data_IF_104282863764
#
_entry.id   IF_104282863764
#
_cell.length_a   1.000
_cell.length_b   1.000
_cell.length_c   1.000
_cell.angle_alpha   90.00
_cell.angle_beta   90.00
_cell.angle_gamma   90.00
#
_symmetry.space_group_name_H-M   'P 1'
#
loop_
_entity.id
_entity.type
_entity.pdbx_description
1 polymer ?
#
# COMPACT_ATOMS: atom_id res chain seq x y z
N UNK A 1 18.56 6.89 0.72
CA UNK A 1 18.43 6.12 1.36
C UNK A 1 17.99 4.29 0.92
N UNK A 2 17.00 4.16 0.05
CA UNK A 2 16.27 2.96 -0.45
C UNK A 2 16.96 2.57 -1.34
N UNK A 3 17.61 3.42 -2.38
CA UNK A 3 18.29 3.07 -4.00
C UNK A 3 18.64 1.37 -3.65
N UNK A 4 19.59 0.82 -2.92
CA UNK A 4 20.00 -0.69 -2.90
C UNK A 4 18.77 -1.79 -2.91
N UNK A 5 17.43 -1.13 -2.30
CA UNK A 5 16.57 -2.02 -2.43
C UNK A 5 16.24 -2.28 -4.24
N UNK A 6 16.48 -1.33 -4.95
CA UNK A 6 16.23 -1.54 -6.66
C UNK A 6 17.50 -1.99 -7.09
N UNK A 7 18.51 -2.91 -6.66
CA UNK A 7 19.69 -3.40 -7.18
C UNK A 7 19.33 -4.23 -8.10
N UNK A 8 19.75 -4.38 -9.71
CA UNK A 8 19.32 -5.24 -10.59
C UNK A 8 18.25 -4.31 -11.60
N UNK A 9 17.58 -3.52 -11.20
CA UNK A 9 16.83 -2.62 -11.86
C UNK A 9 17.49 -2.29 -13.04
N UNK A 10 18.12 -1.94 -13.54
CA UNK A 10 18.96 -1.44 -14.65
C UNK A 10 18.78 -3.26 -15.54
N UNK A 11 18.52 -4.04 -15.53
CA UNK A 11 17.91 -5.19 -16.23
C UNK A 11 16.62 -5.44 -16.64
N UNK A 12 15.62 -4.84 -16.26
CA UNK A 12 14.46 -4.63 -16.43
C UNK A 12 13.91 -4.23 -17.77
N UNK A 13 12.91 -4.54 -18.43
CA UNK A 13 12.57 -4.76 -19.75
C UNK A 13 11.45 -3.93 -19.47
N UNK A 14 10.75 -3.19 -18.53
CA UNK A 14 9.85 -2.33 -17.83
C UNK A 14 9.86 -2.07 -16.06
N UNK A 15 9.35 -0.68 -16.11
CA UNK A 15 9.19 -0.45 -14.70
C UNK A 15 7.62 -0.33 -14.77
N UNK A 16 7.18 -0.46 -13.66
CA UNK A 16 5.63 0.32 -12.97
C UNK A 16 5.62 1.06 -11.41
N UNK A 17 5.08 2.09 -11.47
CA UNK A 17 5.26 2.79 -10.40
C UNK A 17 3.69 3.18 -10.44
N UNK A 18 3.05 3.11 -8.97
CA UNK A 18 1.45 3.40 -8.68
C UNK A 18 2.49 4.36 -7.91
N UNK A 19 1.71 6.07 -8.34
CA UNK A 19 2.00 7.04 -7.86
C UNK A 19 0.36 7.49 -6.88
N UNK A 20 -0.74 7.11 -6.89
CA UNK A 20 -2.11 7.22 -6.70
C UNK A 20 -1.54 6.35 -4.87
N UNK A 21 -0.28 5.75 -4.35
CA UNK A 21 0.13 5.38 -3.07
C UNK A 21 1.66 6.11 -2.34
N UNK A 22 2.80 5.91 -2.95
CA UNK A 22 3.41 6.81 -2.41
C UNK A 22 3.68 7.98 -3.20
N UNK A 23 3.04 8.28 -4.32
CA UNK A 23 3.07 9.58 -4.82
C UNK A 23 2.02 10.54 -4.51
N UNK A 24 0.95 9.92 -3.58
CA UNK A 24 -0.29 10.91 -3.02
C UNK A 24 -1.33 11.56 -4.12
N UNK A 25 -1.27 10.49 -5.36
CA UNK A 25 -2.42 11.03 -6.32
C UNK A 25 -3.55 10.69 -6.11
N UNK A 26 -4.55 11.77 -6.00
CA UNK A 26 -5.63 10.79 -6.88
C UNK A 26 -5.56 9.62 -7.91
N UNK A 27 -6.76 8.25 -7.54
CA UNK A 27 -6.59 7.25 -8.72
C UNK A 27 -7.27 8.25 -9.85
N UNK A 28 -6.59 7.70 -10.99
CA UNK A 28 -5.52 6.62 -11.29
C UNK A 28 -4.52 7.43 -11.61
N UNK A 29 -3.20 7.14 -10.86
CA UNK A 29 -2.03 7.61 -11.28
C UNK A 29 -0.73 6.81 -11.34
N UNK A 30 -0.23 6.33 -12.23
CA UNK A 30 0.80 5.46 -12.56
C UNK A 30 1.97 6.04 -13.60
N UNK A 31 2.78 5.37 -13.37
CA UNK A 31 3.80 5.69 -14.97
C UNK A 31 4.42 4.15 -15.31
N UNK A 32 4.43 4.19 -16.73
CA UNK A 32 5.21 2.83 -17.01
C UNK A 32 5.91 3.43 -18.13
N UNK A 33 7.49 2.93 -17.71
CA UNK A 33 8.81 2.80 -18.16
C UNK A 33 9.06 1.69 -19.05
N UNK A 34 10.05 1.53 -20.04
CA UNK A 34 10.26 0.92 -20.59
C UNK A 34 12.02 1.74 -21.16
N UNK A 35 12.82 0.79 -21.37
CA UNK A 35 14.23 1.60 -21.47
C UNK A 35 14.27 1.62 -22.88
N UNK A 36 13.23 1.19 -24.10
CA UNK A 36 13.46 1.66 -25.41
C UNK A 36 12.23 2.05 -25.67
N UNK A 37 11.91 2.91 -26.84
CA UNK A 37 10.34 2.96 -27.27
C UNK A 37 9.60 1.56 -28.24
N UNK A 38 10.43 0.98 -28.80
CA UNK A 38 9.70 0.20 -29.73
C UNK A 38 9.57 -1.22 -28.85
N UNK A 39 9.89 -1.06 -27.59
CA UNK A 39 9.26 -1.56 -26.70
C UNK A 39 7.63 -1.73 -26.51
N UNK A 40 6.95 -0.46 -26.40
CA UNK A 40 5.43 0.13 -26.39
C UNK A 40 5.18 -0.42 -27.57
N UNK A 41 5.90 -0.25 -28.99
CA UNK A 41 5.24 -1.54 -30.47
C UNK A 41 3.39 -2.21 -30.22
N UNK A 42 3.39 -2.96 -29.06
CA UNK A 42 2.76 -3.37 -29.27
C UNK A 42 1.15 -2.99 -28.58
N UNK A 43 1.40 -2.01 -28.37
CA UNK A 43 0.41 -0.83 -27.66
C UNK A 43 -0.06 -0.02 -28.94
N UNK A 44 0.41 0.21 -30.05
CA UNK A 44 0.27 0.86 -31.30
C UNK A 44 -1.12 0.18 -32.06
N UNK A 45 -1.92 1.11 -32.09
CA UNK A 45 -3.37 0.59 -32.99
C UNK A 45 -3.42 1.59 -33.63
N UNK A 46 -3.60 1.78 -34.66
CA UNK A 46 -3.75 2.54 -35.91
C UNK A 46 -5.41 2.51 -36.27
N UNK A 47 -5.76 3.72 -36.33
CA UNK A 47 -6.75 4.55 -36.95
C UNK A 47 -6.38 5.54 -37.96
N UNK A 48 -6.90 5.57 -39.46
CA UNK A 48 -6.67 6.27 -40.34
C UNK A 48 -7.38 8.09 -40.12
N UNK A 49 -8.15 8.12 -39.65
CA UNK A 49 -8.94 8.90 -38.97
C UNK A 49 -8.51 9.44 -37.59
N UNK A 50 -7.59 9.04 -36.59
CA UNK A 50 -6.80 9.70 -35.58
C UNK A 50 -5.10 10.10 -35.69
N UNK A 51 -4.84 9.14 -36.55
CA UNK A 51 -3.15 8.72 -37.09
C UNK A 51 -3.10 9.47 -38.63
N UNK A 52 -2.73 10.93 -38.05
CA UNK A 52 -2.13 11.72 -39.01
C UNK A 52 -1.00 11.97 -39.58
N UNK A 53 -0.37 10.86 -40.61
CA UNK A 53 1.14 11.37 -40.63
C UNK A 53 1.99 12.66 -40.98
N UNK A 54 0.90 13.26 -41.56
CA UNK A 54 1.65 14.93 -41.95
C UNK A 54 1.62 15.50 -40.63
N UNK A 55 0.92 15.39 -39.83
CA UNK A 55 1.13 16.32 -38.37
C UNK A 55 2.50 15.67 -37.71
N UNK A 56 2.90 14.49 -37.89
CA UNK A 56 3.85 14.00 -37.12
C UNK A 56 5.03 14.40 -38.34
N UNK A 57 5.12 14.45 -38.97
CA UNK A 57 5.92 14.45 -40.12
C UNK A 57 6.62 16.24 -40.15
N UNK A 58 5.04 17.06 -39.85
CA UNK A 58 5.46 18.15 -39.11
C UNK A 58 6.08 18.71 -37.55
N UNK A 59 6.44 17.44 -37.04
CA UNK A 59 7.06 17.53 -35.42
C UNK A 59 6.04 17.54 -34.51
N UNK A 60 4.87 17.39 -34.64
CA UNK A 60 3.34 17.27 -33.59
C UNK A 60 4.02 15.74 -32.50
N UNK A 61 3.64 16.01 -31.95
CA UNK A 61 3.79 14.59 -31.16
C UNK A 61 2.24 13.43 -31.15
N UNK A 62 2.74 12.52 -32.26
CA UNK A 62 2.07 11.14 -31.75
C UNK A 62 1.76 10.65 -30.46
N UNK A 63 0.67 10.73 -29.50
CA UNK A 63 0.45 10.36 -27.98
C UNK A 63 -0.41 9.20 -28.37
N UNK A 64 -0.63 8.94 -29.34
CA UNK A 64 -1.71 7.55 -29.63
C UNK A 64 -0.04 6.38 -29.47
N UNK A 65 -0.60 4.75 -29.32
CA UNK A 65 0.20 4.26 -28.92
C UNK A 65 0.85 3.79 -27.95
N UNK A 66 1.23 4.95 -26.69
CA UNK A 66 1.29 4.97 -25.40
C UNK A 66 0.57 4.29 -24.67
N UNK A 67 -0.85 3.59 -24.75
CA UNK A 67 -1.71 3.46 -23.59
C UNK A 67 -2.44 2.49 -24.77
N UNK A 68 -2.83 1.50 -24.09
CA UNK A 68 -4.17 0.87 -24.25
C UNK A 68 -5.51 1.78 -24.76
N UNK A 69 -5.65 2.39 -24.10
CA UNK A 69 -6.62 3.74 -24.55
C UNK A 69 -6.31 5.00 -25.45
N UNK A 70 -7.46 5.27 -26.19
CA UNK A 70 -7.27 6.14 -27.04
C UNK A 70 -7.65 7.12 -26.38
N UNK A 71 -8.70 7.75 -25.41
CA UNK A 71 -9.18 8.80 -24.73
C UNK A 71 -8.69 8.54 -23.31
N UNK A 72 -7.55 10.01 -23.43
CA UNK A 72 -6.87 9.79 -22.05
C UNK A 72 -7.53 11.33 -20.89
N UNK A 73 -7.48 11.14 -19.65
CA UNK A 73 -7.44 12.40 -18.99
C UNK A 73 -5.94 12.87 -18.76
N UNK A 74 -6.08 14.41 -18.53
CA UNK A 74 -4.37 14.90 -17.93
C UNK A 74 -3.90 14.32 -16.95
N UNK A 75 -3.86 12.78 -16.82
CA UNK A 75 -3.41 12.58 -15.58
C UNK A 75 -1.70 12.99 -14.61
N UNK A 76 -0.73 13.19 -16.01
CA UNK A 76 0.55 13.57 -16.06
C UNK A 76 0.26 15.14 -15.38
N UNK A 77 -0.35 16.01 -15.35
CA UNK A 77 -0.71 17.34 -14.85
C UNK A 77 -0.41 17.12 -13.59
N UNK A 78 -1.27 16.36 -12.45
CA UNK A 78 -1.19 16.13 -11.05
C UNK A 78 -0.50 15.82 -10.69
N UNK A 79 0.50 14.71 -11.34
CA UNK A 79 1.68 14.17 -11.05
C UNK A 79 3.03 15.66 -11.09
N UNK A 80 2.90 15.72 -12.37
CA UNK A 80 3.67 17.16 -12.65
C UNK A 80 3.83 17.96 -11.66
N UNK A 81 2.56 18.47 -11.05
CA UNK A 81 2.52 19.69 -9.99
C UNK A 81 2.47 19.34 -8.90
N UNK A 82 2.38 17.89 -8.06
CA UNK A 82 3.07 17.39 -6.72
C UNK A 82 4.75 17.27 -7.13
N UNK A 83 5.30 16.92 -8.25
CA UNK A 83 6.75 16.70 -8.27
C UNK A 83 7.26 17.96 -8.22
N UNK A 84 6.86 19.12 -9.09
CA UNK A 84 6.82 20.58 -8.65
C UNK A 84 7.25 21.33 -7.64
N UNK A 85 6.04 21.01 -6.73
CA UNK A 85 5.50 21.52 -5.28
C UNK A 85 6.22 20.85 -4.49
N UNK A 86 7.14 19.58 -4.39
CA UNK A 86 7.61 19.10 -3.25
C UNK A 86 8.97 18.78 -3.57
N UNK A 87 9.34 18.64 -5.84
CA UNK A 87 10.42 18.37 -5.67
C UNK A 87 10.56 16.62 -5.20
N UNK A 88 12.46 16.91 -5.78
CA UNK A 88 12.49 14.94 -5.19
C UNK A 88 12.64 14.69 -4.12
N UNK A 89 13.55 15.92 -2.99
CA UNK A 89 13.77 15.75 -1.61
C UNK A 89 12.20 15.93 -1.02
N UNK A 90 11.03 16.41 -0.76
CA UNK A 90 9.91 16.72 -0.20
C UNK A 90 9.27 15.41 -0.30
N UNK A 91 9.30 14.48 -1.57
CA UNK A 91 8.81 13.65 -2.05
C UNK A 91 9.45 12.72 -1.34
N UNK A 92 10.89 12.45 -1.42
CA UNK A 92 11.91 11.31 -0.30
C UNK A 92 11.34 11.51 1.11
N UNK A 93 11.45 12.60 1.46
CA UNK A 93 11.23 12.87 3.11
C UNK A 93 9.74 12.55 3.77
N UNK A 94 8.63 12.20 2.45
CA UNK A 94 7.48 11.58 2.66
C UNK A 94 6.96 10.44 2.63
N UNK A 95 8.04 9.61 1.96
CA UNK A 95 8.78 8.19 1.70
C UNK A 95 9.38 7.59 2.82
N UNK A 96 10.36 8.30 3.21
CA UNK A 96 11.34 7.97 4.44
C UNK A 96 10.23 8.04 5.80
N UNK A 97 9.47 8.88 5.90
CA UNK A 97 8.40 9.02 7.02
C UNK A 97 7.94 7.92 7.47
N UNK A 98 7.08 7.69 6.21
CA UNK A 98 5.93 6.57 5.92
C UNK A 98 6.58 5.20 6.42
N UNK A 99 7.88 4.80 5.80
CA UNK A 99 8.70 3.46 5.91
C UNK A 99 9.02 3.65 7.77
N UNK A 100 9.48 5.01 8.26
CA UNK A 100 10.13 4.85 9.76
C UNK A 100 8.72 4.68 10.76
N UNK A 101 7.46 4.89 9.80
CA UNK A 101 5.90 5.20 10.98
C UNK A 101 6.54 3.39 10.81
N UNK A 102 6.44 2.26 9.50
CA UNK A 102 6.21 1.33 9.43
C UNK A 102 7.10 0.63 10.53
N UNK A 103 8.60 0.43 10.28
CA UNK A 103 9.44 0.29 11.50
C UNK A 103 9.39 0.36 12.78
N UNK A 104 8.69 1.67 13.31
CA UNK A 104 8.24 1.77 14.08
C UNK A 104 6.80 1.25 14.77
N UNK A 105 5.92 1.11 14.03
CA UNK A 105 4.89 0.05 13.97
C UNK A 105 5.24 -1.67 14.59
N UNK A 106 6.32 -1.86 13.85
CA UNK A 106 6.87 -3.09 13.91
C UNK A 106 8.01 -3.50 15.11
N UNK A 107 8.02 -2.17 16.11
CA UNK A 107 9.32 -2.16 17.03
C UNK A 107 8.26 -2.83 18.65
N UNK A 108 7.11 -1.69 17.76
CA UNK A 108 6.30 -1.70 19.02
C UNK A 108 5.44 -2.93 19.04
N UNK A 109 5.01 -3.69 17.85
CA UNK A 109 4.02 -5.05 18.14
C UNK A 109 5.40 -6.23 18.62
N UNK A 110 6.48 -5.71 18.23
CA UNK A 110 7.98 -6.97 18.74
C UNK A 110 7.72 -6.95 19.86
N UNK A 111 7.66 -5.58 20.58
CA UNK A 111 7.34 -5.47 22.83
C UNK A 111 5.82 -5.99 23.16
N UNK A 112 5.21 -5.83 22.32
CA UNK A 112 4.33 -6.75 22.98
C UNK A 112 4.08 -7.79 23.05
N UNK A 113 3.90 -8.71 24.08
CA UNK A 113 3.82 -9.75 24.10
C UNK A 113 2.75 -10.31 23.84
N UNK A 114 1.64 -10.01 23.48
CA UNK A 114 0.16 -10.63 23.30
C UNK A 114 0.45 -10.72 21.53
N UNK A 115 1.13 -9.85 20.29
CA UNK A 115 1.54 -9.95 19.58
C UNK A 115 2.59 -10.67 19.25
N UNK A 116 2.33 -11.48 17.61
CA UNK A 116 3.40 -11.88 16.84
C UNK A 116 3.45 -10.92 15.79
N UNK A 117 4.81 -10.50 15.14
CA UNK A 117 5.06 -10.05 13.76
C UNK A 117 5.37 -10.74 13.02
N UNK A 118 4.96 -10.69 11.78
CA UNK A 118 5.46 -11.66 10.57
C UNK A 118 7.08 -11.83 10.61
N UNK A 119 6.79 -10.21 9.98
CA UNK A 119 8.45 -9.93 9.38
C UNK A 119 8.58 -8.82 9.81
N UNK A 120 10.05 -8.15 10.03
CA UNK A 120 10.32 -6.50 9.50
C UNK A 120 9.91 -6.24 8.05
N UNK A 121 9.22 -4.96 7.95
CA UNK A 121 8.44 -4.83 6.91
C UNK A 121 9.70 -3.71 5.89
N UNK A 122 9.56 -4.09 5.12
CA UNK A 122 10.40 -3.75 3.49
C UNK A 122 10.42 -2.46 3.85
N UNK A 123 8.98 -2.44 3.15
CA UNK A 123 8.30 -0.85 2.74
C UNK A 123 7.44 -0.81 4.15
N UNK A 124 6.18 0.08 3.72
CA UNK A 124 5.02 0.26 4.32
C UNK A 124 4.11 -0.39 5.01
N UNK A 125 3.98 -1.60 4.90
CA UNK A 125 3.41 -2.90 5.16
C UNK A 125 3.28 -3.72 6.23
N UNK A 126 2.91 -3.66 6.98
CA UNK A 126 3.25 -4.44 8.46
C UNK A 126 2.12 -5.73 8.59
N UNK A 127 2.53 -6.33 8.98
CA UNK A 127 1.68 -7.87 9.02
C UNK A 127 1.99 -8.41 10.51
N UNK A 128 0.85 -8.94 11.25
CA UNK A 128 0.83 -9.09 12.75
C UNK A 128 -0.66 -9.69 13.17
N UNK A 129 -0.34 -9.96 14.16
CA UNK A 129 -1.53 -10.83 14.65
C UNK A 129 -1.79 -11.23 16.19
N UNK A 130 -2.83 -11.62 16.81
CA UNK A 130 -2.10 -11.56 18.46
C UNK A 130 -2.33 -13.24 18.39
N UNK A 131 -0.87 -13.65 19.35
CA UNK A 131 -0.31 -14.41 19.33
C UNK A 131 -1.37 -16.01 19.69
N UNK A 132 -2.07 -16.14 20.03
CA UNK A 132 -2.48 -17.25 20.77
C UNK A 132 -4.45 -17.58 19.97
N UNK A 133 -4.69 -16.12 19.48
CA UNK A 133 -5.80 -15.64 18.16
C UNK A 133 -5.50 -17.47 17.62
N UNK A 134 -6.91 -18.13 16.75
CA UNK A 134 -6.63 -18.70 15.62
C UNK A 134 -7.32 -17.69 14.44
N UNK A 135 -7.30 -18.29 12.89
CA UNK A 135 -7.61 -17.54 12.53
C UNK A 135 -9.28 -16.47 11.90
N UNK A 136 -9.89 -17.77 12.85
CA UNK A 136 -11.49 -16.98 13.02
C UNK A 136 -11.83 -15.73 13.33
N UNK A 137 -10.74 -16.29 15.05
CA UNK A 137 -10.47 -14.44 15.84
C UNK A 137 -10.19 -13.73 15.51
N UNK A 138 -8.98 -13.78 14.31
CA UNK A 138 -7.95 -12.40 13.63
C UNK A 138 -9.41 -11.90 12.69
N UNK A 139 -9.90 -12.68 12.02
CA UNK A 139 -10.86 -12.42 10.59
C UNK A 139 -12.28 -11.48 11.59
N UNK A 140 -12.43 -11.89 13.01
CA UNK A 140 -13.81 -10.96 13.44
C UNK A 140 -13.36 -10.08 14.33
N UNK A 141 -11.72 -9.96 15.03
CA UNK A 141 -10.74 -8.94 15.41
C UNK A 141 -11.35 -7.73 14.16
N UNK A 142 -10.73 -8.14 13.38
CA UNK A 142 -10.84 -6.96 12.23
C UNK A 142 -12.06 -6.77 11.92
N UNK A 143 -12.99 -7.30 11.80
CA UNK A 143 -14.58 -7.09 11.45
C UNK A 143 -15.15 -6.30 12.16
N UNK A 144 -14.84 -6.48 13.58
CA UNK A 144 -15.35 -5.62 14.65
C UNK A 144 -14.62 -4.15 14.97
N UNK A 145 -13.26 -4.33 14.53
CA UNK A 145 -13.01 -2.89 14.26
C UNK A 145 -13.42 -1.88 13.30
N UNK A 146 -13.55 -2.45 12.19
CA UNK A 146 -14.40 -2.04 10.75
C UNK A 146 -14.93 -1.54 11.16
N UNK A 147 -16.06 -2.53 11.28
CA UNK A 147 -17.75 -2.26 11.64
C UNK A 147 -17.87 -0.85 13.00
N UNK A 148 -17.00 -1.14 13.45
CA UNK A 148 -17.11 0.04 14.69
C UNK A 148 -16.56 1.53 14.46
N UNK A 149 -15.85 1.58 13.40
CA UNK A 149 -14.99 2.75 12.43
C UNK A 149 -13.62 3.23 13.25
N UNK A 150 -13.12 2.02 14.18
CA UNK A 150 -12.44 2.43 15.20
C UNK A 150 -11.11 2.30 14.21
N UNK A 151 -10.64 0.91 13.41
CA UNK A 151 -9.48 1.27 12.52
C UNK A 151 -10.15 0.07 11.16
N UNK A 152 -9.33 0.51 10.07
CA UNK A 152 -9.57 0.04 8.62
C UNK A 152 -8.19 -0.54 8.79
N UNK A 153 -8.13 -2.31 8.93
CA UNK A 153 -6.98 -3.07 8.79
C UNK A 153 -7.32 -4.15 7.67
N UNK A 154 -6.71 -4.15 6.72
CA UNK A 154 -6.32 -5.03 5.39
C UNK A 154 -6.04 -6.36 6.20
N UNK A 155 -6.17 -7.75 5.35
CA UNK A 155 -5.59 -8.78 5.54
C UNK A 155 -4.97 -9.71 4.62
N UNK A 156 -3.97 -10.39 4.97
CA UNK A 156 -2.84 -11.07 4.15
C UNK A 156 -3.04 -13.07 4.82
N UNK A 157 -3.23 -13.89 3.81
CA UNK A 157 -2.88 -15.24 4.39
C UNK A 157 -1.39 -15.65 3.89
N UNK A 158 -0.71 -15.93 5.15
CA UNK A 158 0.77 -16.17 4.67
C UNK A 158 1.40 -17.24 5.64
N UNK A 159 2.27 -17.86 5.30
CA UNK A 159 2.65 -18.94 5.89
C UNK A 159 1.35 -20.01 7.13
N UNK A 160 0.33 -20.17 6.50
CA UNK A 160 -0.65 -21.04 6.74
C UNK A 160 -1.36 -20.21 7.97
N UNK A 161 -1.10 -19.18 8.36
CA UNK A 161 -1.99 -18.21 9.01
C UNK A 161 -2.67 -17.16 8.33
N UNK A 162 -3.57 -16.27 8.94
CA UNK A 162 -4.33 -15.03 8.38
C UNK A 162 -3.62 -14.12 9.08
N UNK A 163 -3.11 -12.89 9.00
CA UNK A 163 -2.53 -11.73 9.08
C UNK A 163 -3.19 -10.80 9.30
N UNK A 164 -3.52 -9.87 10.21
CA UNK A 164 -3.57 -8.10 9.96
C UNK A 164 -2.92 -7.52 9.23
N UNK A 165 -2.81 -6.82 8.14
CA UNK A 165 -2.69 -5.74 7.09
C UNK A 165 -2.46 -4.42 7.70
N UNK A 166 -1.58 -3.88 8.14
CA UNK A 166 -1.32 -2.75 8.63
C UNK A 166 -0.72 -1.82 7.47
N UNK A 167 -1.73 -1.09 6.35
CA UNK A 167 -0.70 -0.19 5.10
C UNK A 167 -0.59 0.59 5.42
N UNK A 168 0.52 1.91 6.35
CA UNK A 168 0.49 2.83 6.67
C UNK A 168 0.94 4.01 5.18
N UNK A 169 0.15 4.71 4.89
CA UNK A 169 0.67 5.60 3.87
C UNK A 169 0.52 7.18 3.74
N UNK A 170 -0.18 7.43 5.14
CA UNK A 170 -0.38 8.80 5.66
C UNK A 170 1.35 9.49 6.32
N UNK A 171 1.96 10.34 5.62
CA UNK A 171 3.13 10.34 6.50
C UNK A 171 3.13 11.42 7.42
N UNK A 172 1.77 11.68 8.19
CA UNK A 172 1.64 12.12 9.43
C UNK A 172 1.19 11.61 10.73
N UNK A 173 1.03 10.05 10.40
CA UNK A 173 0.43 9.59 11.41
C UNK A 173 1.86 9.54 12.63
N UNK A 174 1.31 9.11 13.70
CA UNK A 174 2.15 9.75 14.64
C UNK A 174 2.80 8.73 15.47
N UNK A 175 4.09 8.32 15.97
CA UNK A 175 3.94 7.43 17.34
C UNK A 175 2.78 6.82 18.24
N UNK A 176 2.23 8.07 18.73
CA UNK A 176 0.70 7.91 19.51
C UNK A 176 -0.18 7.15 18.88
N UNK A 177 -0.47 7.98 17.41
CA UNK A 177 -1.34 6.83 16.65
C UNK A 177 -1.22 5.69 16.94
N UNK A 178 -0.07 5.35 16.28
CA UNK A 178 0.33 3.39 16.42
C UNK A 178 0.00 2.44 17.83
N UNK A 179 0.51 3.47 18.96
CA UNK A 179 0.64 3.20 20.23
C UNK A 179 -0.73 2.42 20.22
N UNK A 180 -2.25 3.77 20.55
CA UNK A 180 -3.41 3.53 20.20
C UNK A 180 -3.89 2.63 19.46
N UNK A 181 -3.57 2.56 17.95
CA UNK A 181 -3.88 0.94 17.00
C UNK A 181 -4.02 -0.31 17.96
N UNK A 182 -2.45 -0.29 18.65
CA UNK A 182 -1.90 -1.41 19.51
C UNK A 182 -3.07 -1.52 20.84
N UNK A 183 -2.78 -0.58 21.27
CA UNK A 183 -4.31 -1.08 23.19
C UNK A 183 -4.90 -1.45 22.28
N UNK A 184 -6.15 -0.51 20.98
CA UNK A 184 -7.14 -0.78 20.40
C UNK A 184 -7.17 -2.67 20.04
N UNK A 185 -6.49 -3.05 19.46
CA UNK A 185 -6.19 -4.57 19.14
C UNK A 185 -5.88 -5.45 20.14
N UNK A 186 -5.00 -4.77 21.32
CA UNK A 186 -5.27 -5.79 22.18
C UNK A 186 -6.46 -5.69 23.59
N UNK A 187 -7.66 -4.87 23.22
CA UNK A 187 -8.38 -4.44 24.38
C UNK A 187 -9.19 -5.26 23.58
N UNK A 188 -9.46 -5.40 22.31
CA UNK A 188 -11.00 -5.71 21.66
C UNK A 188 -10.48 -7.94 21.52
N UNK A 189 -9.13 -7.81 21.35
CA UNK A 189 -8.76 -9.23 21.35
C UNK A 189 -9.47 -9.93 22.53
N UNK A 190 -9.01 -9.13 23.81
CA UNK A 190 -9.28 -9.47 25.31
C UNK A 190 -10.65 -10.09 25.36
N UNK A 191 -11.64 -9.14 24.87
CA UNK A 191 -12.75 -8.87 24.81
C UNK A 191 -13.51 -10.22 24.44
N UNK A 192 -12.98 -10.39 22.91
CA UNK A 192 -13.37 -11.70 21.75
C UNK A 192 -12.95 -12.92 22.63
N UNK A 193 -11.78 -13.08 23.44
CA UNK A 193 -11.86 -14.01 23.92
C UNK A 193 -12.29 -14.38 25.16
N UNK A 194 -12.85 -13.34 26.17
CA UNK A 194 -13.84 -13.37 27.28
C UNK A 194 -15.18 -13.75 26.72
N UNK A 195 -15.97 -13.40 25.70
CA UNK A 195 -17.18 -13.64 25.58
C UNK A 195 -16.98 -15.02 25.27
N UNK A 196 -15.87 -15.98 24.15
CA UNK A 196 -16.01 -17.68 23.87
C UNK A 196 -15.51 -18.15 24.69
N UNK A 197 -15.24 -17.87 25.96
CA UNK A 197 -15.46 -18.54 27.07
C UNK A 197 -16.55 -19.48 27.69
N UNK A 198 -17.12 -20.37 27.96
CA UNK A 198 -18.07 -21.36 28.56
C UNK A 198 -18.42 -20.92 29.66
N UNK A 199 -19.55 -20.23 30.18
CA UNK A 199 -19.84 -20.34 31.14
C UNK A 199 -20.25 -21.26 31.66
N UNK A 200 -19.35 -22.11 32.68
CA UNK A 200 -19.84 -23.38 33.17
C UNK A 200 -20.98 -23.44 34.31
N UNK A 201 -22.10 -23.21 33.62
CA UNK A 201 -23.47 -23.70 34.32
C UNK A 201 -23.24 -25.04 35.41
N UNK A 202 -23.43 -25.14 36.44
CA UNK A 202 -23.22 -26.24 37.60
C UNK A 202 -22.59 -25.98 38.70
N UNK A 203 -23.20 -25.40 39.55
CA UNK A 203 -23.87 -25.51 41.05
C UNK A 203 -25.04 -24.91 41.53
N UNK A 204 -25.76 -25.64 41.78
CA UNK A 204 -26.97 -24.98 43.17
C UNK A 204 -27.05 -25.92 43.44
N UNK A 205 -27.52 -25.81 44.76
CA UNK A 205 -27.37 -27.14 45.63
C UNK A 205 -28.31 -28.18 45.58
#
# INVERSE_FOLDING_TARGET
THRPLLHGLHRAHSVTLDLHKLGWQPASAGLFAVPERHHLTPLHHHAPYLNADDDTESGLPDLLGRSLRTTRRPDALKIAVTLQALGRTGLADLIDRTLTTAHHLADLITRTPTLDLYERPTISTVLFRPTDADDHTVATLRRTLLNRGHAVLGRAHTAGRLWLKATLLNPHTTPEDLQALIDLITATTTDLTVTTTPRTEGDTP
#
